data_IF_173421960494
#
_entry.id   IF_173421960494
#
_cell.length_a   1.000
_cell.length_b   1.000
_cell.length_c   1.000
_cell.angle_alpha   90.00
_cell.angle_beta   90.00
_cell.angle_gamma   90.00
#
_symmetry.space_group_name_H-M   'P 1'
#
loop_
_entity.id
_entity.type
_entity.pdbx_description
1 polymer ?
#
# COMPACT_ATOMS: atom_id res chain seq x y z
N UNK A 1 -4.44 -24.98 30.63
CA UNK A 1 -4.50 -24.54 28.98
C UNK A 1 -4.24 -23.10 29.01
N UNK A 2 -2.65 -22.82 29.00
CA UNK A 2 -2.47 -21.36 28.86
C UNK A 2 -1.40 -21.88 27.89
N UNK A 3 -0.88 -22.60 26.26
CA UNK A 3 0.02 -22.61 25.36
C UNK A 3 -0.66 -21.86 24.38
N UNK A 4 -1.11 -21.47 23.86
CA UNK A 4 -1.37 -20.39 22.63
C UNK A 4 -1.22 -19.36 22.04
N UNK A 5 -0.96 -18.61 23.81
CA UNK A 5 -1.41 -17.31 23.89
C UNK A 5 0.40 -16.40 23.24
N UNK A 6 1.81 -17.32 24.01
CA UNK A 6 2.77 -16.70 23.69
C UNK A 6 3.22 -17.33 22.48
N UNK A 7 2.85 -17.88 21.52
CA UNK A 7 3.46 -18.31 19.92
C UNK A 7 2.63 -17.77 19.37
N UNK A 8 1.37 -16.88 19.39
CA UNK A 8 0.53 -16.42 18.83
C UNK A 8 1.14 -14.49 18.99
N UNK A 9 1.43 -14.22 19.82
CA UNK A 9 2.12 -12.46 20.13
C UNK A 9 3.70 -12.74 19.51
N UNK A 10 4.57 -13.60 19.80
CA UNK A 10 5.74 -13.83 19.12
C UNK A 10 5.40 -13.92 17.75
N UNK A 11 5.05 -14.40 17.13
CA UNK A 11 4.64 -14.60 15.47
C UNK A 11 4.06 -13.33 15.16
N UNK A 12 3.48 -12.72 15.83
CA UNK A 12 2.61 -11.14 15.53
C UNK A 12 4.10 -10.13 15.27
N UNK A 13 4.67 -10.10 16.21
CA UNK A 13 5.85 -9.70 16.47
C UNK A 13 6.93 -9.75 15.07
N UNK A 14 7.40 -10.99 15.05
CA UNK A 14 8.29 -11.40 14.36
C UNK A 14 7.61 -10.76 12.58
N UNK A 15 6.24 -11.02 12.61
CA UNK A 15 5.79 -10.45 10.81
C UNK A 15 6.23 -9.00 10.94
N UNK A 16 5.51 -8.35 12.26
CA UNK A 16 5.80 -6.75 12.03
C UNK A 16 7.36 -6.20 11.58
N UNK A 17 8.42 -6.98 12.37
CA UNK A 17 9.58 -7.14 12.13
C UNK A 17 10.06 -6.94 10.69
N UNK A 18 9.76 -8.21 10.13
CA UNK A 18 9.75 -8.47 8.96
C UNK A 18 8.95 -7.55 8.14
N UNK A 19 8.12 -7.03 7.99
CA UNK A 19 7.25 -6.33 6.91
C UNK A 19 8.46 -4.54 7.25
N UNK A 20 8.87 -4.34 8.24
CA UNK A 20 9.79 -3.24 8.70
C UNK A 20 10.85 -3.32 8.28
N UNK A 21 11.54 -4.40 8.15
CA UNK A 21 12.67 -4.84 7.66
C UNK A 21 12.56 -4.65 6.06
N UNK A 22 11.56 -5.23 5.47
CA UNK A 22 10.75 -4.88 3.63
C UNK A 22 11.13 -3.81 3.64
N UNK A 23 10.61 -2.63 3.93
CA UNK A 23 10.15 -1.57 3.53
C UNK A 23 11.83 -0.82 3.80
N UNK A 24 12.77 -0.91 5.05
CA UNK A 24 13.67 -0.51 5.24
C UNK A 24 14.33 -0.94 3.64
N UNK A 25 14.70 -2.26 3.50
CA UNK A 25 15.46 -2.38 2.43
C UNK A 25 15.00 -2.20 0.88
N UNK A 26 13.90 -1.82 0.74
CA UNK A 26 13.06 -1.06 -0.27
C UNK A 26 13.99 0.42 -0.67
N UNK A 27 13.55 0.98 0.34
CA UNK A 27 14.22 2.28 0.97
C UNK A 27 15.44 2.46 0.58
N UNK A 28 15.99 1.65 0.88
CA UNK A 28 17.62 1.70 0.72
C UNK A 28 18.28 1.16 -0.69
N UNK A 29 17.20 0.41 -1.41
CA UNK A 29 17.78 0.08 -2.65
C UNK A 29 18.17 0.98 -3.32
N UNK A 30 19.60 0.50 -4.23
CA UNK A 30 19.91 1.28 -5.48
C UNK A 30 19.17 1.40 -6.79
N UNK A 31 18.09 0.97 -7.22
CA UNK A 31 17.37 1.21 -8.16
C UNK A 31 16.02 2.06 -7.46
N UNK A 32 15.40 2.13 -6.44
CA UNK A 32 14.49 2.57 -5.98
C UNK A 32 14.23 4.23 -6.22
N UNK A 33 13.13 4.55 -7.15
CA UNK A 33 13.13 5.78 -7.56
C UNK A 33 11.52 6.10 -6.85
N UNK A 34 11.72 7.81 -6.63
CA UNK A 34 10.59 8.31 -6.05
C UNK A 34 9.72 9.20 -7.20
N UNK A 35 8.22 8.71 -7.25
CA UNK A 35 7.60 9.90 -7.71
C UNK A 35 6.27 10.58 -7.01
N UNK A 36 6.19 11.82 -7.58
CA UNK A 36 5.02 12.54 -6.43
C UNK A 36 4.40 13.17 -7.63
N UNK A 37 2.86 13.01 -7.01
CA UNK A 37 1.85 12.89 -8.14
C UNK A 37 0.68 13.64 -6.86
N UNK A 38 -0.16 14.09 -7.75
CA UNK A 38 -1.67 14.87 -7.19
C UNK A 38 -2.52 13.44 -6.70
N UNK A 39 -3.23 13.47 -6.01
CA UNK A 39 -3.90 11.92 -5.69
C UNK A 39 -5.31 13.05 -5.18
N UNK A 40 -6.40 13.23 -5.65
CA UNK A 40 -7.57 13.90 -5.39
C UNK A 40 -7.32 15.32 -5.29
N UNK A 41 -7.92 15.40 -4.02
CA UNK A 41 -7.21 16.49 -3.47
C UNK A 41 -5.81 16.90 -2.92
N UNK A 42 -5.57 15.22 -2.42
CA UNK A 42 -4.07 14.97 -1.43
C UNK A 42 -2.62 15.27 -2.37
N UNK A 43 -2.05 14.92 -2.19
CA UNK A 43 -0.60 14.18 -2.46
C UNK A 43 -0.06 13.04 -2.35
N UNK A 44 0.38 12.31 -3.01
CA UNK A 44 1.12 11.11 -3.01
C UNK A 44 2.46 11.09 -3.15
N UNK A 45 3.29 10.16 -2.49
CA UNK A 45 4.87 9.67 -3.02
C UNK A 45 4.95 8.47 -3.00
N UNK A 46 5.38 7.72 -4.31
CA UNK A 46 5.41 6.91 -4.26
C UNK A 46 7.06 6.29 -4.35
N UNK A 47 7.39 5.24 -3.82
CA UNK A 47 8.92 4.87 -3.69
C UNK A 47 8.67 3.55 -4.26
N UNK A 48 9.54 3.15 -5.46
CA UNK A 48 9.81 2.06 -6.05
C UNK A 48 10.43 1.46 -6.14
N UNK A 49 11.16 -0.27 -6.22
CA UNK A 49 12.07 -0.51 -6.39
C UNK A 49 11.56 -2.11 -7.37
N UNK A 50 12.17 -2.06 -8.47
CA UNK A 50 11.49 -3.46 -9.70
C UNK A 50 12.62 -4.49 -8.84
N UNK A 51 13.65 -4.50 -8.09
CA UNK A 51 14.63 -5.30 -7.51
C UNK A 51 13.86 -5.45 -6.17
N UNK A 52 13.14 -4.92 -5.67
CA UNK A 52 11.99 -5.44 -4.35
C UNK A 52 10.75 -6.22 -5.16
N UNK A 53 10.49 -5.87 -6.03
CA UNK A 53 8.86 -6.15 -6.25
C UNK A 53 7.83 -5.52 -6.01
N UNK A 54 8.12 -3.86 -5.04
CA UNK A 54 7.32 -3.90 -4.25
C UNK A 54 7.74 -1.87 -4.82
N UNK A 55 6.14 -1.38 -4.03
CA UNK A 55 6.26 -0.11 -3.87
C UNK A 55 5.87 0.56 -2.49
N UNK A 56 6.43 1.68 -1.63
CA UNK A 56 5.77 2.08 -0.77
C UNK A 56 5.00 3.34 -0.97
N UNK A 57 3.51 3.69 -0.86
CA UNK A 57 2.96 4.61 -1.32
C UNK A 57 2.68 5.50 0.53
N UNK A 58 3.18 6.61 0.21
CA UNK A 58 2.50 7.94 1.16
C UNK A 58 1.82 8.78 0.23
N UNK A 59 0.22 9.06 1.06
CA UNK A 59 -0.51 9.78 0.73
C UNK A 59 -0.73 10.98 1.59
N UNK A 60 -0.85 12.42 2.01
CA UNK A 60 -1.19 13.28 2.65
C UNK A 60 -2.65 13.93 2.17
N UNK A 61 -3.25 14.47 3.02
CA UNK A 61 -4.57 15.12 2.48
C UNK A 61 -5.65 13.91 2.16
N UNK A 62 -5.64 12.86 2.22
CA UNK A 62 -6.56 12.07 2.09
C UNK A 62 -7.77 12.15 3.38
N UNK A 63 -9.16 12.22 3.12
CA UNK A 63 -9.89 12.39 4.26
C UNK A 63 -9.91 10.95 4.82
N UNK A 64 -10.28 10.80 5.59
CA UNK A 64 -10.67 9.31 6.81
C UNK A 64 -11.59 8.53 6.38
N UNK A 65 -10.92 7.15 6.27
CA UNK A 65 -12.05 6.44 5.44
C UNK A 65 -13.26 6.32 6.03
N UNK A 66 -14.47 6.23 5.53
CA UNK A 66 -15.66 5.81 6.58
C UNK A 66 -15.62 4.53 7.28
N UNK A 67 -16.13 4.34 8.25
CA UNK A 67 -16.29 2.98 9.30
C UNK A 67 -16.60 1.56 8.04
N UNK A 68 -15.42 0.89 8.57
CA UNK A 68 -15.66 -0.41 7.52
C UNK A 68 -15.55 0.01 5.77
N UNK A 69 -14.80 1.00 5.68
CA UNK A 69 -14.05 0.92 4.30
C UNK A 69 -12.56 1.56 4.73
N UNK A 70 -11.82 1.19 3.24
CA UNK A 70 -10.32 1.12 3.53
C UNK A 70 -9.62 1.94 1.90
N UNK A 71 -8.74 2.16 2.20
CA UNK A 71 -8.40 2.82 0.61
C UNK A 71 -7.19 1.69 0.48
N UNK A 72 -8.11 1.09 -0.99
CA UNK A 72 -7.18 -0.06 -1.39
C UNK A 72 -6.40 0.60 -2.47
N UNK A 73 -5.20 -0.42 -2.69
CA UNK A 73 -4.19 0.14 -3.81
C UNK A 73 -4.17 -1.52 -5.20
N UNK A 74 -3.94 -0.98 -6.32
CA UNK A 74 -4.38 -2.09 -7.31
C UNK A 74 -3.07 -1.02 -8.67
N UNK A 75 -2.29 -2.45 -8.94
CA UNK A 75 -1.32 -2.40 -9.78
C UNK A 75 -2.17 -2.37 -11.29
N UNK A 76 -2.08 -1.55 -11.39
CA UNK A 76 -2.78 -1.72 -13.47
C UNK A 76 -1.82 -1.57 -14.75
N UNK A 77 -2.25 -2.70 -15.15
CA UNK A 77 -1.68 -2.83 -16.22
C UNK A 77 -2.28 -2.99 -17.78
N UNK A 78 -2.02 -3.83 -19.00
CA UNK A 78 -3.04 -4.39 -19.65
C UNK A 78 -3.73 -5.50 -19.68
N UNK A 79 -3.52 -5.80 -18.74
CA UNK A 79 -4.67 -7.33 -17.80
C UNK A 79 -5.69 -6.34 -17.15
N UNK A 80 -5.55 -5.24 -16.89
CA UNK A 80 -6.41 -4.85 -15.86
C UNK A 80 -5.76 -4.14 -14.02
N UNK A 81 -6.10 -4.11 -13.32
CA UNK A 81 -6.27 -4.07 -11.86
C UNK A 81 -6.22 -5.16 -11.35
N UNK A 82 -4.32 -5.10 -10.41
CA UNK A 82 -5.06 -6.21 -9.27
C UNK A 82 -4.70 -5.54 -8.15
N UNK A 83 -5.07 -6.04 -7.12
CA UNK A 83 -5.33 -5.36 -5.66
C UNK A 83 -3.54 -5.85 -5.35
N UNK A 84 -3.54 -4.20 -4.52
CA UNK A 84 -1.80 -4.28 -4.22
C UNK A 84 -1.58 -3.72 -2.81
N UNK A 85 -2.68 -4.25 -2.15
CA UNK A 85 -2.74 -3.75 -0.02
C UNK A 85 -3.91 -2.53 -0.20
N UNK A 86 -3.24 -2.10 1.02
CA UNK A 86 -3.97 -0.84 1.17
C UNK A 86 -3.64 -0.13 2.14
N UNK A 87 -4.04 1.41 2.36
CA UNK A 87 -3.04 2.33 2.88
C UNK A 87 -3.73 2.34 4.37
N UNK A 88 -3.17 2.39 5.52
CA UNK A 88 -3.78 2.83 6.28
C UNK A 88 -2.52 4.15 7.29
N UNK A 89 -3.51 4.71 7.95
CA UNK A 89 -3.25 5.90 8.61
C UNK A 89 -1.80 5.90 9.45
N UNK A 90 -1.28 6.53 9.07
CA UNK A 90 0.38 6.91 9.26
C UNK A 90 0.47 7.80 10.56
N UNK A 91 -0.77 8.66 11.08
CA UNK A 91 -0.74 9.91 12.01
C UNK A 91 -0.81 11.10 11.39
N UNK A 92 -1.27 12.25 11.89
CA UNK A 92 -2.09 13.72 11.16
C UNK A 92 -2.87 13.05 9.98
N UNK A 93 -2.95 13.95 9.11
CA UNK A 93 -3.63 13.47 7.93
C UNK A 93 -3.22 12.82 6.54
N UNK A 94 -2.43 11.89 7.34
CA UNK A 94 -1.60 11.14 6.33
C UNK A 94 -1.37 9.70 6.62
N UNK A 95 -1.55 8.80 5.19
CA UNK A 95 -1.35 7.99 5.12
C UNK A 95 -0.80 6.60 4.34
N UNK A 96 -0.71 5.57 5.22
CA UNK A 96 0.64 4.72 4.12
C UNK A 96 0.27 3.25 4.44
N UNK A 97 1.22 3.07 3.10
CA UNK A 97 1.14 1.43 2.82
C UNK A 97 2.04 0.57 1.70
N UNK A 98 2.06 -0.45 1.73
CA UNK A 98 3.30 -1.26 0.91
C UNK A 98 2.47 -1.83 0.06
N UNK A 99 2.89 -1.85 -1.42
CA UNK A 99 1.93 -2.46 -2.07
C UNK A 99 3.19 -3.29 -3.03
N UNK A 100 2.86 -4.40 -2.68
CA UNK A 100 3.93 -5.86 -2.87
C UNK A 100 3.42 -6.69 -4.12
N UNK A 101 4.10 -7.27 -4.98
CA UNK A 101 3.83 -8.01 -6.57
C UNK A 101 3.65 -6.89 -7.24
N UNK A 102 4.72 -5.83 -7.39
CA UNK A 102 4.40 -5.22 -8.43
C UNK A 102 4.81 -5.51 -9.84
N UNK A 103 5.44 -6.20 -10.28
CA UNK A 103 5.71 -6.74 -11.82
C UNK A 103 6.06 -5.55 -12.50
N UNK A 104 5.15 -4.99 -13.24
CA UNK A 104 5.32 -4.45 -14.38
C UNK A 104 4.23 -3.71 -14.49
N UNK A 105 3.68 -2.79 -13.69
CA UNK A 105 2.49 -1.74 -13.91
C UNK A 105 2.53 -0.12 -14.71
N UNK A 106 2.01 0.14 -15.25
CA UNK A 106 1.41 1.21 -15.74
C UNK A 106 1.29 2.38 -15.03
N UNK A 107 0.27 1.73 -14.09
CA UNK A 107 -0.06 2.85 -13.21
C UNK A 107 -0.25 2.33 -11.63
N UNK A 108 -0.38 2.96 -10.75
CA UNK A 108 -0.86 2.17 -9.36
C UNK A 108 -2.31 3.85 -8.79
N UNK A 109 -3.29 2.53 -8.72
CA UNK A 109 -4.57 3.26 -8.84
C UNK A 109 -4.92 3.01 -6.88
N UNK A 110 -5.84 4.02 -6.12
CA UNK A 110 -5.89 4.38 -4.77
C UNK A 110 -8.05 4.58 -4.80
N UNK A 111 -8.67 3.64 -4.58
CA UNK A 111 -10.03 3.65 -4.69
C UNK A 111 -10.24 3.39 -2.65
N UNK A 112 -11.75 3.92 -2.65
CA UNK A 112 -12.62 3.66 -1.26
C UNK A 112 -13.52 2.62 -1.68
N UNK A 113 -12.79 1.28 -0.41
CA UNK A 113 -13.47 -0.08 -1.10
C UNK A 113 -13.83 -0.42 0.49
N UNK A 114 -14.60 -1.35 0.32
CA UNK A 114 -15.21 -1.93 1.55
C UNK A 114 -14.38 -3.04 1.75
N UNK A 115 -13.71 -3.48 3.05
CA UNK A 115 -13.12 -3.57 4.01
C UNK A 115 -13.05 -4.92 3.69
N UNK A 116 -12.15 -5.95 3.18
CA UNK A 116 -12.14 -7.49 2.22
C UNK A 116 -12.15 -7.57 1.08
N UNK A 117 -13.17 -6.46 0.48
CA UNK A 117 -13.18 -6.28 -0.82
C UNK A 117 -12.22 -6.29 -2.27
N UNK A 118 -11.76 -7.01 -2.90
CA UNK A 118 -10.94 -7.23 -3.53
C UNK A 118 -10.85 -8.08 -4.97
N UNK A 119 -12.60 -7.40 -5.63
CA UNK A 119 -13.13 -8.40 -6.83
C UNK A 119 -12.51 -7.34 -7.63
N UNK A 120 -12.21 -5.99 -7.38
CA UNK A 120 -11.93 -4.54 -8.66
C UNK A 120 -12.41 -3.50 -7.55
N UNK A 121 -11.72 -2.51 -8.37
CA UNK A 121 -11.78 -1.15 -7.95
C UNK A 121 -13.39 -0.91 -8.08
N UNK A 122 -14.23 -0.31 -7.47
CA UNK A 122 -15.68 -0.15 -6.89
C UNK A 122 -16.16 1.35 -7.86
N UNK A 123 -15.37 1.99 -8.66
CA UNK A 123 -15.34 3.36 -8.80
C UNK A 123 -14.91 4.40 -8.07
N UNK A 124 -14.25 5.61 -8.72
CA UNK A 124 -13.62 6.87 -8.25
C UNK A 124 -12.25 6.70 -8.11
N UNK A 125 -11.56 5.93 -8.66
CA UNK A 125 -10.54 5.87 -8.91
C UNK A 125 -9.60 6.90 -9.09
N UNK A 126 -8.47 7.07 -8.08
CA UNK A 126 -7.14 8.12 -8.15
C UNK A 126 -6.14 7.17 -9.17
N UNK A 127 -5.83 7.71 -9.87
CA UNK A 127 -4.28 6.98 -10.66
C UNK A 127 -2.92 7.76 -10.72
N UNK A 128 -1.94 6.89 -10.18
CA UNK A 128 -0.63 8.02 -10.33
C UNK A 128 0.19 6.64 -11.49
N UNK A 129 0.84 7.69 -12.39
CA UNK A 129 2.07 6.52 -13.81
C UNK A 129 3.23 6.78 -12.70
N UNK A 130 3.32 5.63 -13.58
CA UNK A 130 5.00 5.20 -12.52
C UNK A 130 5.82 4.99 -13.64
#
# INVERSE_FOLDING_TARGET
MVSGALVSVNGRLAAQEARTAEVEELLAAADTNMVSAPLGDGRAAVFASYDRDAAVLVVEGLPAAPAGMVYRMWWVDGGGPRPAGVLEPSGGDRHAGVADAMGAPDQLWVSLEPEGDVSGPGGGELSIDL
#
